data_IF_123936883822
#
_entry.id   IF_123936883822
#
_cell.length_a   1.000
_cell.length_b   1.000
_cell.length_c   1.000
_cell.angle_alpha   90.00
_cell.angle_beta   90.00
_cell.angle_gamma   90.00
#
_symmetry.space_group_name_H-M   'P 1'
#
loop_
_entity.id
_entity.type
_entity.pdbx_description
1 polymer ?
#
# COMPACT_ATOMS: atom_id res chain seq x y z
N UNK A 1 -38.95 -56.42 53.36
CA UNK A 1 -39.97 -55.84 54.11
C UNK A 1 -40.46 -54.91 53.38
N UNK A 2 -42.20 -55.05 52.98
CA UNK A 2 -42.64 -54.27 52.70
C UNK A 2 -42.96 -54.17 51.07
N UNK A 3 -44.08 -54.53 50.30
CA UNK A 3 -44.74 -54.02 48.88
C UNK A 3 -45.60 -53.12 49.74
N UNK A 4 -46.27 -52.51 48.72
CA UNK A 4 -47.62 -51.96 48.94
C UNK A 4 -48.05 -50.48 49.11
N UNK A 5 -48.36 -49.72 48.44
CA UNK A 5 -49.58 -48.53 49.31
C UNK A 5 -49.92 -47.61 48.33
N UNK A 6 -50.22 -47.32 47.20
CA UNK A 6 -51.22 -46.09 46.30
C UNK A 6 -52.02 -45.36 47.17
N UNK A 7 -51.74 -43.85 47.04
CA UNK A 7 -52.63 -42.60 47.51
C UNK A 7 -52.37 -41.40 46.50
N UNK A 8 -53.87 -41.80 45.88
CA UNK A 8 -54.38 -40.18 44.92
C UNK A 8 -54.04 -39.05 45.66
N UNK A 9 -53.55 -38.10 44.65
CA UNK A 9 -54.00 -36.57 45.55
C UNK A 9 -54.46 -35.56 44.18
N UNK A 10 -55.62 -35.22 44.64
CA UNK A 10 -56.73 -34.57 44.25
C UNK A 10 -56.00 -32.63 43.86
N UNK A 11 -55.96 -32.55 42.44
CA UNK A 11 -55.72 -31.08 42.31
C UNK A 11 -56.79 -30.31 42.74
N UNK A 12 -56.23 -29.16 43.42
CA UNK A 12 -56.64 -27.72 44.00
C UNK A 12 -56.12 -26.83 42.88
N UNK A 13 -56.55 -26.01 42.23
CA UNK A 13 -56.28 -24.99 40.79
C UNK A 13 -56.07 -23.94 41.66
N UNK A 14 -55.21 -23.24 42.50
CA UNK A 14 -54.76 -22.22 43.08
C UNK A 14 -54.26 -21.27 41.74
N UNK A 15 -55.67 -20.14 41.24
CA UNK A 15 -55.08 -18.99 40.29
C UNK A 15 -53.78 -17.91 41.37
N UNK A 16 -52.98 -18.13 40.96
CA UNK A 16 -51.65 -17.20 41.78
C UNK A 16 -51.20 -16.35 40.47
N UNK A 17 -52.02 -14.82 40.65
CA UNK A 17 -51.99 -14.39 39.55
C UNK A 17 -49.95 -13.65 39.41
N UNK A 18 -49.58 -14.07 38.12
CA UNK A 18 -48.34 -13.60 37.83
C UNK A 18 -48.51 -12.26 38.32
N UNK A 19 -47.29 -11.88 38.74
CA UNK A 19 -46.44 -10.63 39.39
C UNK A 19 -45.77 -10.46 38.26
N UNK A 20 -45.78 -10.32 36.72
CA UNK A 20 -44.39 -10.13 35.60
C UNK A 20 -43.70 -9.27 36.56
N UNK A 21 -42.77 -9.16 37.29
CA UNK A 21 -41.54 -8.28 36.96
C UNK A 21 -41.00 -8.39 35.97
N UNK A 22 -40.86 -7.40 35.45
CA UNK A 22 -40.36 -6.93 33.79
C UNK A 22 -38.35 -6.53 34.72
N UNK A 23 -37.21 -7.33 34.97
CA UNK A 23 -36.28 -6.96 35.12
C UNK A 23 -35.63 -6.44 33.31
N UNK A 24 -35.58 -5.45 33.27
CA UNK A 24 -34.61 -4.94 32.38
C UNK A 24 -33.46 -5.65 32.06
N UNK A 25 -33.71 -6.85 31.37
CA UNK A 25 -32.43 -6.90 31.18
C UNK A 25 -31.82 -5.72 30.12
N UNK A 26 -30.66 -5.00 30.36
CA UNK A 26 -29.71 -4.20 29.93
C UNK A 26 -29.46 -5.44 28.36
N UNK A 27 -29.74 -5.49 27.80
CA UNK A 27 -29.25 -5.73 26.24
C UNK A 27 -27.69 -5.04 26.21
N UNK A 28 -26.80 -4.90 26.34
CA UNK A 28 -25.73 -4.82 26.08
C UNK A 28 -25.54 -4.75 24.41
N UNK A 29 -25.66 -3.73 23.73
CA UNK A 29 -25.72 -4.06 22.37
C UNK A 29 -24.34 -3.95 22.28
N UNK A 30 -24.23 -5.15 21.48
CA UNK A 30 -22.77 -5.50 20.60
C UNK A 30 -21.88 -4.15 20.32
N UNK A 31 -21.14 -4.03 20.55
CA UNK A 31 -20.27 -2.80 20.67
C UNK A 31 -19.94 -3.03 18.79
N UNK A 32 -21.23 -1.80 18.30
CA UNK A 32 -21.05 -1.26 16.71
C UNK A 32 -19.75 -1.51 15.86
N UNK A 33 -19.06 -2.27 15.51
CA UNK A 33 -17.84 -2.86 14.58
C UNK A 33 -18.21 -1.49 14.15
N UNK A 34 -16.50 -0.85 14.65
CA UNK A 34 -16.75 0.61 13.77
C UNK A 34 -16.39 0.57 12.36
N UNK A 35 -17.47 1.33 11.46
CA UNK A 35 -16.87 1.10 9.88
C UNK A 35 -15.85 1.50 9.64
N UNK A 36 -15.46 0.37 8.61
CA UNK A 36 -14.43 0.45 7.90
C UNK A 36 -13.61 1.44 7.14
N UNK A 37 -12.20 1.82 6.88
CA UNK A 37 -11.98 3.59 6.94
C UNK A 37 -12.11 3.01 5.23
N UNK A 38 -12.60 4.14 4.54
CA UNK A 38 -13.08 4.34 3.27
C UNK A 38 -12.59 5.06 2.78
N UNK A 39 -11.76 4.70 1.65
CA UNK A 39 -11.32 5.75 0.39
C UNK A 39 -12.08 6.82 0.28
N UNK A 40 -11.50 8.39 0.15
CA UNK A 40 -11.88 9.56 -0.22
C UNK A 40 -12.13 9.81 -1.97
N UNK A 41 -13.42 10.11 -2.07
CA UNK A 41 -13.70 10.27 -3.67
C UNK A 41 -13.59 11.91 -4.26
N UNK A 42 -13.10 12.57 -5.12
CA UNK A 42 -12.48 13.71 -5.27
C UNK A 42 -13.24 13.70 -6.78
N UNK A 43 -13.99 15.13 -7.32
CA UNK A 43 -14.14 15.43 -8.78
C UNK A 43 -13.22 16.49 -8.90
N UNK A 44 -12.99 16.44 -10.17
CA UNK A 44 -11.97 17.19 -10.85
C UNK A 44 -11.69 18.73 -10.91
N UNK A 45 -13.44 19.36 -10.61
CA UNK A 45 -13.75 20.68 -10.42
C UNK A 45 -13.01 21.12 -8.61
N UNK A 46 -13.51 19.94 -8.33
CA UNK A 46 -13.47 20.32 -6.30
C UNK A 46 -12.27 20.98 -5.96
N UNK A 47 -12.44 21.60 -5.34
CA UNK A 47 -11.26 22.38 -4.13
C UNK A 47 -10.34 21.22 -4.09
N UNK A 48 -9.27 21.24 -4.10
CA UNK A 48 -8.48 20.22 -4.80
C UNK A 48 -7.17 20.48 -3.49
N UNK A 49 -7.56 20.79 -2.15
CA UNK A 49 -6.98 20.85 -0.81
C UNK A 49 -6.57 19.69 -0.58
N UNK A 50 -4.55 19.22 -0.17
CA UNK A 50 -4.74 18.21 -0.28
C UNK A 50 -5.32 17.92 1.72
N UNK A 51 -5.90 16.07 1.20
CA UNK A 51 -6.34 15.89 2.69
C UNK A 51 -5.28 14.77 2.53
N UNK A 52 -4.91 13.64 3.56
CA UNK A 52 -4.80 13.11 3.90
C UNK A 52 -4.96 11.74 4.71
N UNK A 53 -5.79 10.49 3.97
CA UNK A 53 -6.39 9.35 5.50
C UNK A 53 -4.71 8.13 5.56
N UNK A 54 -5.28 7.92 6.62
CA UNK A 54 -3.91 6.86 6.94
C UNK A 54 -4.92 5.46 7.19
N UNK A 55 -4.79 4.39 6.46
CA UNK A 55 -6.00 3.52 6.25
C UNK A 55 -4.84 1.92 6.90
N UNK A 56 -4.83 1.80 8.18
CA UNK A 56 -4.48 0.50 8.67
C UNK A 56 -4.68 -0.50 7.88
N UNK A 57 -4.22 -1.56 7.53
CA UNK A 57 -4.31 -3.32 7.67
C UNK A 57 -3.42 -4.36 7.89
N UNK A 58 -3.97 -4.78 9.05
CA UNK A 58 -2.57 -6.23 9.67
C UNK A 58 -3.61 -7.58 9.40
N UNK A 59 -3.17 -8.06 10.05
CA UNK A 59 -3.30 -9.96 9.68
C UNK A 59 -5.12 -9.81 10.38
N UNK A 60 -5.12 -9.27 11.29
CA UNK A 60 -6.33 -9.18 12.28
C UNK A 60 -7.22 -8.75 11.43
N UNK A 61 -7.80 -7.68 10.18
CA UNK A 61 -8.44 -6.81 9.72
C UNK A 61 -7.95 -6.40 8.11
N UNK A 62 -7.69 -7.67 7.31
CA UNK A 62 -7.21 -7.79 5.82
C UNK A 62 -8.16 -6.67 4.86
N UNK A 63 -9.04 -6.88 4.88
CA UNK A 63 -10.08 -6.63 4.38
C UNK A 63 -10.92 -5.22 4.71
N UNK A 64 -10.51 -4.75 6.20
CA UNK A 64 -11.04 -3.67 6.36
C UNK A 64 -10.38 -2.59 7.14
N UNK A 65 -10.11 -1.76 6.60
CA UNK A 65 -9.49 -1.02 7.30
C UNK A 65 -9.28 -0.06 8.58
N UNK A 66 -8.45 0.26 9.24
CA UNK A 66 -8.57 1.17 10.75
C UNK A 66 -8.38 2.27 10.11
N UNK A 67 -8.88 3.32 10.39
CA UNK A 67 -8.31 5.07 10.23
C UNK A 67 -7.30 5.26 11.28
N UNK A 68 -6.18 5.83 11.47
CA UNK A 68 -5.33 5.96 12.06
C UNK A 68 -5.31 7.87 12.11
N UNK A 69 -4.97 8.21 12.97
CA UNK A 69 -4.82 9.78 13.25
C UNK A 69 -3.75 10.40 14.00
N UNK A 70 -2.82 11.19 12.82
CA UNK A 70 -1.79 11.37 13.83
C UNK A 70 -1.85 12.69 14.82
N UNK A 71 -2.92 13.57 14.49
CA UNK A 71 -3.15 14.30 15.33
C UNK A 71 -3.93 14.36 16.33
N UNK A 72 -4.60 12.84 16.63
CA UNK A 72 -5.52 12.32 18.42
C UNK A 72 -4.35 11.36 18.71
N UNK A 73 -4.09 11.70 19.46
CA UNK A 73 -3.56 11.23 20.71
C UNK A 73 -4.16 9.70 21.21
N UNK A 74 -3.16 8.82 21.29
CA UNK A 74 -3.85 7.33 21.18
C UNK A 74 -4.75 6.90 20.03
N UNK A 75 -4.86 7.85 19.26
CA UNK A 75 -5.76 6.94 17.55
C UNK A 75 -4.46 5.53 17.34
N UNK A 76 -2.96 5.53 17.18
CA UNK A 76 -2.42 4.23 16.36
C UNK A 76 -1.77 3.43 17.57
N UNK A 77 -1.88 4.16 18.95
CA UNK A 77 -1.98 3.42 20.63
C UNK A 77 -3.09 2.28 20.71
N UNK A 78 -4.16 2.58 20.21
CA UNK A 78 -5.56 2.06 20.27
C UNK A 78 -5.88 1.44 19.25
N UNK A 79 -5.32 1.64 17.78
CA UNK A 79 -5.17 0.37 16.89
C UNK A 79 -4.67 -0.94 17.16
N UNK A 80 -5.02 -1.37 15.94
CA UNK A 80 -4.29 -2.92 15.73
C UNK A 80 -2.56 -2.61 15.00
N UNK A 81 -2.16 -1.90 14.98
CA UNK A 81 -0.83 -1.09 14.52
C UNK A 81 -0.03 -2.11 15.72
N UNK A 82 1.11 -2.85 15.46
CA UNK A 82 2.18 -3.45 16.08
C UNK A 82 3.60 -3.20 16.10
N UNK A 83 4.54 -2.09 16.58
CA UNK A 83 5.65 -1.53 16.23
C UNK A 83 6.12 -2.45 16.59
N UNK A 84 6.40 -3.93 16.73
CA UNK A 84 7.23 -5.14 16.64
C UNK A 84 7.25 -5.70 15.49
N UNK A 85 6.13 -5.72 14.18
CA UNK A 85 6.42 -5.72 13.47
C UNK A 85 6.77 -4.49 11.79
N UNK A 86 7.19 -5.63 11.14
CA UNK A 86 7.63 -4.20 9.84
C UNK A 86 6.36 -3.41 9.47
N UNK A 87 6.44 -2.56 8.97
CA UNK A 87 5.45 -1.58 8.18
C UNK A 87 5.71 -1.25 6.89
N UNK A 88 4.76 -1.70 5.97
CA UNK A 88 4.49 -1.46 4.73
C UNK A 88 3.91 -0.03 4.56
N UNK A 89 4.45 0.75 3.70
CA UNK A 89 3.53 2.20 3.31
C UNK A 89 3.59 1.97 1.72
N UNK A 90 2.22 2.12 1.86
CA UNK A 90 1.81 2.26 0.32
C UNK A 90 1.23 3.49 -0.51
N UNK A 91 1.98 4.19 -1.48
CA UNK A 91 1.73 5.58 -1.78
C UNK A 91 1.61 5.43 -3.20
N UNK A 92 -0.19 5.54 -3.33
CA UNK A 92 0.01 5.72 -4.82
C UNK A 92 -0.12 7.16 -6.05
N UNK A 93 -0.24 7.58 -6.43
CA UNK A 93 0.57 8.52 -8.02
C UNK A 93 -0.90 9.10 -8.17
N UNK A 94 -1.01 9.65 -9.17
CA UNK A 94 -1.79 11.00 -9.81
C UNK A 94 -3.16 10.58 -10.25
N UNK A 95 -3.95 10.75 -9.78
CA UNK A 95 -5.45 9.93 -10.11
C UNK A 95 -6.50 10.65 -10.91
N UNK A 96 -6.75 10.53 -12.35
CA UNK A 96 -7.37 11.62 -12.66
C UNK A 96 -9.33 11.07 -12.33
N UNK A 97 -9.52 9.95 -12.25
CA UNK A 97 -10.62 10.00 -11.92
C UNK A 97 -11.22 10.09 -10.96
N UNK A 98 -10.32 10.46 -9.47
CA UNK A 98 -10.82 10.72 -7.89
C UNK A 98 -11.21 9.57 -7.44
N UNK A 99 -11.18 8.67 -7.60
CA UNK A 99 -11.47 7.00 -6.75
C UNK A 99 -10.73 6.76 -6.43
N UNK A 100 -10.50 5.45 -5.34
CA UNK A 100 -9.37 4.54 -4.97
C UNK A 100 -8.85 3.72 -6.29
N UNK A 101 -7.53 3.82 -5.89
CA UNK A 101 -7.10 2.76 -7.20
C UNK A 101 -7.38 0.85 -7.03
N UNK A 102 -7.65 0.68 -7.85
CA UNK A 102 -8.46 -0.63 -8.19
C UNK A 102 -7.58 -1.75 -7.84
N UNK A 103 -6.13 -1.37 -7.55
CA UNK A 103 -4.86 -2.86 -7.07
C UNK A 103 -4.57 -2.50 -5.87
N UNK A 104 -5.10 -1.28 -4.94
CA UNK A 104 -4.85 -1.26 -3.80
C UNK A 104 -5.43 -2.61 -2.56
N UNK A 105 -6.37 -3.03 -2.81
CA UNK A 105 -7.20 -4.22 -1.85
C UNK A 105 -5.62 -5.40 -2.45
N UNK A 106 -5.61 -5.65 -3.14
CA UNK A 106 -4.47 -6.59 -3.98
C UNK A 106 -3.22 -6.67 -3.54
N UNK A 107 -2.93 -5.28 -3.87
CA UNK A 107 -1.53 -5.56 -3.03
C UNK A 107 -0.95 -5.53 -1.81
N UNK A 108 -2.44 -5.22 -0.57
CA UNK A 108 -2.11 -5.18 0.95
C UNK A 108 -3.19 -6.28 0.85
N UNK A 109 -3.64 -7.27 0.38
CA UNK A 109 -3.55 -8.83 0.47
C UNK A 109 -2.34 -9.55 -0.22
N UNK A 110 -2.16 -9.28 -0.64
CA UNK A 110 -0.59 -9.82 -0.89
C UNK A 110 0.49 -10.21 -0.33
N UNK A 111 1.00 -8.21 0.46
CA UNK A 111 2.21 -8.19 1.46
C UNK A 111 1.30 -8.92 2.67
N UNK A 112 0.25 -8.65 3.14
CA UNK A 112 -0.38 -9.51 4.29
C UNK A 112 -0.32 -11.23 4.40
N UNK A 113 -0.32 -11.37 2.96
CA UNK A 113 -0.15 -13.33 2.50
C UNK A 113 1.72 -13.59 2.54
N UNK A 114 2.45 -12.24 2.30
CA UNK A 114 3.67 -12.78 2.47
C UNK A 114 4.55 -12.59 3.78
N UNK A 115 3.60 -12.05 4.86
CA UNK A 115 4.09 -11.93 6.09
C UNK A 115 3.39 -10.82 6.81
N UNK A 116 3.42 -11.28 8.16
CA UNK A 116 3.01 -10.66 9.07
C UNK A 116 3.51 -9.45 9.07
N UNK A 117 2.71 -8.33 8.86
CA UNK A 117 3.09 -6.88 8.77
C UNK A 117 2.06 -6.05 9.10
N UNK A 118 2.42 -4.60 9.62
CA UNK A 118 1.41 -3.65 9.34
C UNK A 118 1.62 -2.96 7.76
N UNK A 119 0.61 -2.91 7.56
CA UNK A 119 0.03 -2.27 6.28
C UNK A 119 -1.02 -1.34 5.85
N UNK A 120 0.13 -0.24 5.70
CA UNK A 120 -0.63 1.57 5.55
C UNK A 120 -0.89 2.38 4.43
N UNK A 121 -1.71 2.44 3.79
CA UNK A 121 -2.40 2.61 2.32
C UNK A 121 -2.41 3.91 3.07
N UNK A 122 -1.72 5.18 1.72
CA UNK A 122 -1.66 6.69 2.14
C UNK A 122 -3.02 6.99 0.99
N UNK A 123 -3.80 7.33 1.35
CA UNK A 123 -5.22 7.96 0.43
C UNK A 123 -4.98 9.96 0.51
N UNK A 124 -4.56 10.32 -0.82
CA UNK A 124 -4.70 11.47 -0.66
C UNK A 124 -5.23 11.73 -2.05
N UNK A 125 -6.01 11.20 -2.54
CA UNK A 125 -7.01 11.32 -3.70
C UNK A 125 -7.52 12.70 -4.38
N UNK A 126 -7.60 13.47 -3.10
CA UNK A 126 -8.04 14.93 -3.01
C UNK A 126 -7.29 15.60 -3.67
N UNK A 127 -5.77 15.61 -2.88
CA UNK A 127 -4.56 15.94 -3.45
C UNK A 127 -4.20 15.82 -4.89
N UNK A 128 -4.26 14.28 -5.25
CA UNK A 128 -3.90 13.63 -6.54
C UNK A 128 -5.17 14.20 -7.60
N UNK A 129 -5.77 14.01 -7.43
CA UNK A 129 -6.95 14.17 -8.16
C UNK A 129 -7.35 16.11 -8.73
N UNK A 130 -6.16 16.30 -9.25
CA UNK A 130 -5.71 18.04 -10.06
C UNK A 130 -5.21 18.40 -11.36
N UNK A 131 -4.88 19.19 -11.97
CA UNK A 131 -4.07 19.62 -12.82
C UNK A 131 -2.58 18.90 -12.21
N UNK A 132 -2.44 18.15 -13.15
CA UNK A 132 -0.77 17.34 -13.19
C UNK A 132 0.26 18.25 -12.18
N UNK A 133 0.40 19.50 -12.55
CA UNK A 133 1.21 20.37 -11.87
C UNK A 133 1.05 20.88 -10.19
N UNK A 134 -0.41 20.68 -9.93
CA UNK A 134 -0.55 20.30 -8.76
C UNK A 134 -0.75 20.01 -7.88
N UNK A 135 -1.44 18.64 -8.47
CA UNK A 135 -0.32 17.31 -8.19
C UNK A 135 1.05 16.99 -7.13
N UNK A 136 1.91 17.68 -8.55
CA UNK A 136 3.44 17.75 -8.25
C UNK A 136 3.46 18.77 -6.81
N UNK A 137 2.83 19.77 -7.06
CA UNK A 137 2.61 21.21 -5.68
C UNK A 137 2.55 20.13 -4.69
N UNK A 138 1.48 19.35 -4.62
CA UNK A 138 1.48 19.06 -3.49
C UNK A 138 2.25 17.82 -2.56
N UNK A 139 2.97 17.33 -3.44
CA UNK A 139 4.28 16.54 -3.01
C UNK A 139 4.73 16.26 -2.05
N UNK A 140 5.39 17.88 -1.30
CA UNK A 140 6.43 17.95 -0.49
C UNK A 140 5.58 18.29 1.00
N UNK A 141 4.18 18.80 0.68
CA UNK A 141 2.92 18.70 1.66
C UNK A 141 3.14 17.63 2.37
N UNK A 142 2.68 16.45 1.34
CA UNK A 142 2.33 15.61 1.46
C UNK A 142 3.69 14.44 2.06
N UNK A 143 4.51 14.63 1.69
CA UNK A 143 5.75 13.81 2.06
C UNK A 143 6.19 14.35 4.05
N UNK A 144 5.34 16.02 4.32
CA UNK A 144 5.51 16.55 5.68
C UNK A 144 5.20 15.76 6.70
N UNK A 145 3.65 15.34 5.92
CA UNK A 145 2.75 14.42 6.60
C UNK A 145 2.90 12.85 6.84
N UNK A 146 3.28 12.58 5.76
CA UNK A 146 3.85 11.19 6.21
C UNK A 146 5.22 11.14 7.17
N UNK A 147 5.91 11.97 7.23
CA UNK A 147 7.38 11.94 7.83
C UNK A 147 6.95 12.01 8.97
N UNK A 148 5.61 12.97 9.46
CA UNK A 148 4.75 12.78 10.88
C UNK A 148 4.81 11.53 11.26
N UNK A 149 3.36 10.69 10.22
CA UNK A 149 3.34 9.60 10.94
C UNK A 149 4.41 8.62 11.11
N UNK A 150 5.65 8.73 10.01
CA UNK A 150 6.51 7.64 10.69
C UNK A 150 7.07 8.38 12.35
N UNK A 151 7.23 9.12 12.41
CA UNK A 151 8.07 9.79 13.95
C UNK A 151 6.60 9.21 14.59
N UNK A 152 5.48 9.07 14.58
CA UNK A 152 4.61 8.19 15.69
C UNK A 152 5.11 6.53 15.82
N UNK A 153 5.12 6.55 14.76
CA UNK A 153 5.34 4.64 14.64
C UNK A 153 6.86 4.39 15.13
N UNK A 154 7.70 5.47 15.07
CA UNK A 154 9.14 5.36 15.81
C UNK A 154 8.90 5.81 17.39
N UNK A 155 7.99 6.53 18.06
CA UNK A 155 8.03 6.53 19.03
C UNK A 155 6.65 5.69 19.97
N UNK A 156 6.43 4.60 18.95
CA UNK A 156 5.94 3.34 19.56
C UNK A 156 7.01 2.44 19.63
N UNK A 157 7.86 2.59 18.95
CA UNK A 157 9.60 1.62 18.71
C UNK A 157 9.10 0.83 17.53
N UNK A 158 8.81 1.60 16.31
CA UNK A 158 9.19 1.13 15.19
C UNK A 158 10.79 1.41 15.33
N UNK A 159 11.73 1.04 14.21
CA UNK A 159 12.70 1.45 13.67
C UNK A 159 12.56 1.95 11.97
N UNK A 160 13.45 2.80 12.00
CA UNK A 160 13.76 3.38 10.52
C UNK A 160 13.93 2.24 9.02
N UNK A 161 14.39 1.18 10.08
CA UNK A 161 15.00 -0.10 9.08
C UNK A 161 13.65 -1.05 8.76
N UNK A 162 12.87 -0.80 9.54
CA UNK A 162 11.56 -1.72 9.30
C UNK A 162 10.34 -1.40 8.89
N UNK A 163 11.08 0.12 7.97
CA UNK A 163 9.73 0.15 7.38
C UNK A 163 10.46 0.09 5.43
N UNK A 164 8.56 -0.24 4.76
CA UNK A 164 8.88 -0.30 3.33
C UNK A 164 8.33 0.58 2.54
N UNK A 165 8.73 1.68 2.07
CA UNK A 165 7.80 2.37 1.46
C UNK A 165 7.79 1.85 -0.26
N UNK A 166 6.45 1.55 -0.76
CA UNK A 166 6.41 0.93 -1.76
C UNK A 166 5.23 2.45 -2.61
N UNK A 167 6.13 2.95 -3.41
CA UNK A 167 5.62 4.17 -4.30
C UNK A 167 5.49 4.52 -5.68
N UNK A 168 4.20 4.05 -6.01
CA UNK A 168 3.61 4.26 -7.64
C UNK A 168 3.77 5.56 -8.06
N UNK A 169 3.73 5.82 -9.40
CA UNK A 169 4.15 7.08 -10.06
C UNK A 169 4.69 7.96 -9.49
N UNK A 170 3.94 9.17 -9.13
CA UNK A 170 4.53 10.30 -8.07
C UNK A 170 4.58 9.72 -6.68
N UNK A 171 3.89 8.68 -6.37
CA UNK A 171 4.04 8.17 -4.95
C UNK A 171 5.48 7.52 -4.85
N UNK A 172 6.22 7.04 -5.82
CA UNK A 172 7.72 6.70 -5.48
C UNK A 172 8.71 7.74 -5.23
N UNK A 173 8.46 8.84 -5.86
CA UNK A 173 9.13 10.26 -5.52
C UNK A 173 8.57 10.92 -3.94
N UNK A 174 7.22 10.40 -3.66
CA UNK A 174 6.87 10.99 -2.24
C UNK A 174 8.36 10.01 -1.39
N UNK A 175 7.99 8.52 -1.84
CA UNK A 175 8.80 7.59 -0.99
C UNK A 175 10.08 8.08 -0.75
N UNK A 176 10.44 8.60 -1.95
CA UNK A 176 12.27 9.02 -1.95
C UNK A 176 12.74 10.52 -0.99
N UNK A 177 11.59 11.28 -0.98
CA UNK A 177 12.00 12.49 -0.25
C UNK A 177 11.41 12.13 1.38
N UNK A 178 10.66 11.52 1.61
CA UNK A 178 11.11 10.63 2.75
C UNK A 178 11.75 10.10 3.33
N UNK A 179 12.70 9.53 2.87
CA UNK A 179 13.94 8.80 2.25
C UNK A 179 15.32 9.75 2.87
N UNK A 180 14.92 10.86 1.79
CA UNK A 180 16.06 11.83 2.00
C UNK A 180 15.59 12.51 3.37
N UNK A 181 14.47 13.17 3.53
CA UNK A 181 14.17 13.71 5.06
C UNK A 181 14.77 12.70 6.56
N UNK A 182 15.35 11.36 5.90
CA UNK A 182 15.70 10.15 7.20
C UNK A 182 16.88 10.28 7.23
N UNK A 183 17.47 11.17 6.12
CA UNK A 183 18.68 10.81 6.04
C UNK A 183 19.23 9.38 5.17
N UNK A 184 18.30 8.48 4.51
CA UNK A 184 18.75 7.57 3.77
C UNK A 184 18.57 6.07 4.85
N UNK A 185 18.27 6.26 6.03
CA UNK A 185 17.95 5.15 6.82
C UNK A 185 16.77 4.27 6.84
N UNK A 186 15.90 4.55 5.98
CA UNK A 186 14.27 3.77 5.72
C UNK A 186 15.34 2.40 5.29
N UNK A 187 14.68 1.32 5.84
CA UNK A 187 14.84 0.11 5.50
C UNK A 187 14.90 -0.42 4.07
N UNK A 188 13.91 0.22 3.20
CA UNK A 188 13.61 -0.27 1.92
C UNK A 188 13.21 0.67 1.05
N UNK A 189 12.99 1.18 -0.01
CA UNK A 189 11.90 2.22 -0.87
C UNK A 189 11.36 0.88 -1.99
N UNK A 190 10.74 0.95 -2.62
CA UNK A 190 10.18 0.47 -3.86
C UNK A 190 9.63 1.23 -4.65
N UNK A 191 10.18 1.59 -6.05
CA UNK A 191 9.58 2.24 -6.72
C UNK A 191 8.73 2.02 -8.31
N UNK A 192 7.45 1.61 -8.06
CA UNK A 192 6.73 1.33 -9.19
C UNK A 192 6.55 2.23 -9.78
N UNK A 193 7.34 2.31 -11.17
CA UNK A 193 7.26 2.50 -12.70
C UNK A 193 6.84 4.83 -12.00
N UNK A 194 8.33 5.24 -11.57
CA UNK A 194 8.37 6.56 -11.02
C UNK A 194 7.86 7.74 -11.80
N UNK A 195 7.29 8.73 -11.79
CA UNK A 195 6.65 9.47 -12.64
C UNK A 195 7.89 10.21 -13.45
N UNK A 196 7.68 10.61 -14.65
CA UNK A 196 9.31 10.82 -15.52
C UNK A 196 8.64 12.71 -15.78
N UNK A 197 7.37 13.23 -15.52
CA UNK A 197 7.22 14.42 -15.84
C UNK A 197 7.95 15.12 -14.54
N UNK A 198 8.24 15.77 -14.73
CA UNK A 198 8.65 16.99 -13.38
C UNK A 198 10.52 16.22 -12.98
N UNK A 199 10.46 15.28 -13.23
CA UNK A 199 11.31 14.59 -12.45
C UNK A 199 12.70 14.21 -13.19
N UNK A 200 12.18 13.45 -14.57
CA UNK A 200 14.08 12.96 -15.51
C UNK A 200 14.61 14.02 -15.02
N UNK A 201 14.94 15.11 -15.29
CA UNK A 201 15.81 16.08 -15.41
C UNK A 201 16.13 17.02 -14.00
N UNK A 202 15.66 16.07 -13.15
CA UNK A 202 15.78 16.92 -11.33
C UNK A 202 17.47 16.37 -11.09
N UNK A 203 17.82 16.86 -10.38
CA UNK A 203 19.10 16.55 -9.46
C UNK A 203 18.88 15.06 -8.84
N UNK A 204 19.54 14.13 -8.28
CA UNK A 204 19.15 12.98 -7.02
C UNK A 204 18.17 13.71 -6.28
N UNK A 205 18.28 14.23 -5.77
CA UNK A 205 17.74 15.55 -4.27
C UNK A 205 16.15 15.49 -4.73
N UNK A 206 16.10 15.67 -6.13
CA UNK A 206 14.62 16.16 -6.53
C UNK A 206 14.02 15.39 -6.96
N UNK A 207 13.91 13.82 -6.81
CA UNK A 207 13.24 12.48 -7.58
C UNK A 207 13.32 11.57 -6.59
N UNK A 208 13.48 10.34 -6.57
CA UNK A 208 13.80 9.33 -6.11
C UNK A 208 15.50 8.82 -6.79
N UNK A 209 15.98 7.89 -5.78
CA UNK A 209 17.61 8.44 -5.68
C UNK A 209 18.06 7.00 -4.83
N UNK A 210 18.81 6.14 -5.08
CA UNK A 210 19.49 5.18 -4.61
C UNK A 210 19.33 5.77 -2.92
N UNK A 211 20.32 6.95 -2.59
CA UNK A 211 20.45 7.39 -1.27
C UNK A 211 19.37 7.57 -0.54
N UNK A 212 17.95 7.10 -0.94
CA UNK A 212 16.97 7.36 -0.09
C UNK A 212 16.49 6.48 0.71
N UNK A 213 17.32 5.37 0.82
CA UNK A 213 16.79 3.85 1.58
C UNK A 213 18.33 2.95 1.49
N UNK A 214 18.34 2.64 2.85
CA UNK A 214 19.49 1.26 2.58
C UNK A 214 19.38 0.37 1.36
N UNK A 215 18.13 0.38 0.92
CA UNK A 215 18.17 -0.31 -0.18
C UNK A 215 16.43 -0.11 -1.03
N UNK A 216 16.90 -0.02 -2.63
CA UNK A 216 16.27 0.95 -3.12
C UNK A 216 16.11 0.05 -4.70
N UNK A 217 14.76 -0.16 -4.88
CA UNK A 217 14.13 -1.25 -6.39
C UNK A 217 13.16 -0.15 -6.86
N UNK A 218 13.68 -0.45 -7.98
CA UNK A 218 12.48 0.30 -9.07
C UNK A 218 12.44 -0.24 -9.97
N UNK A 219 10.59 -0.18 -10.17
CA UNK A 219 10.55 -1.37 -11.85
C UNK A 219 10.08 -0.52 -12.83
N UNK A 220 10.37 -0.86 -13.80
CA UNK A 220 10.09 0.49 -15.10
C UNK A 220 9.38 -0.17 -16.20
N UNK A 221 8.25 0.06 -16.56
CA UNK A 221 7.02 -0.68 -17.05
C UNK A 221 6.60 0.71 -18.16
N UNK A 222 7.05 1.85 -18.41
CA UNK A 222 6.44 2.72 -19.35
C UNK A 222 7.72 3.90 -19.56
N UNK A 223 8.67 3.50 -19.52
CA UNK A 223 9.52 4.84 -19.75
C UNK A 223 9.63 5.37 -20.94
N UNK A 224 8.61 5.51 -21.94
CA UNK A 224 8.69 6.09 -23.23
C UNK A 224 7.51 7.13 -22.67
N UNK A 225 7.07 7.05 -22.04
CA UNK A 225 5.55 7.44 -21.72
C UNK A 225 5.14 8.34 -20.22
N UNK A 226 4.99 7.78 -19.30
CA UNK A 226 4.51 8.50 -18.02
C UNK A 226 5.99 8.04 -16.93
N UNK A 227 6.71 6.89 -16.81
CA UNK A 227 7.91 6.89 -16.13
C UNK A 227 8.77 7.19 -16.69
N UNK A 228 9.86 7.39 -15.27
CA UNK A 228 11.02 7.87 -15.69
C UNK A 228 11.96 6.84 -16.38
N UNK A 229 12.85 7.19 -17.15
CA UNK A 229 13.66 6.70 -17.89
C UNK A 229 15.20 6.24 -17.41
N UNK A 230 15.53 6.95 -16.48
CA UNK A 230 16.89 7.21 -15.74
C UNK A 230 16.36 6.12 -14.80
N UNK A 231 18.06 4.92 -14.24
CA UNK A 231 17.81 4.66 -12.87
C UNK A 231 17.96 5.45 -11.75
N UNK A 232 17.04 5.00 -10.83
CA UNK A 232 16.14 5.49 -9.37
C UNK A 232 16.85 4.38 -8.54
N UNK A 233 17.20 3.32 -8.64
CA UNK A 233 17.43 2.54 -7.58
C UNK A 233 18.88 1.98 -7.27
N UNK A 234 18.93 1.18 -6.30
CA UNK A 234 20.29 0.16 -6.18
C UNK A 234 19.98 -0.97 -7.38
N UNK A 235 18.72 -1.25 -7.53
CA UNK A 235 18.59 -2.44 -8.88
C UNK A 235 17.15 -1.82 -9.43
N UNK A 236 17.42 -1.55 -10.75
CA UNK A 236 16.58 -1.07 -12.03
C UNK A 236 16.08 -2.74 -12.39
N UNK A 237 14.76 -2.77 -12.72
CA UNK A 237 14.22 -3.58 -13.50
C UNK A 237 13.40 -2.94 -14.47
N UNK A 238 14.10 -3.16 -15.62
CA UNK A 238 13.19 -2.71 -17.22
C UNK A 238 12.26 -4.23 -17.36
N UNK A 239 11.05 -3.87 -16.96
CA UNK A 239 10.52 -4.80 -17.25
C UNK A 239 9.84 -4.84 -18.84
N UNK A 240 10.20 -6.18 -19.74
CA UNK A 240 9.94 -6.33 -21.37
C UNK A 240 10.97 -5.06 -21.90
N UNK A 241 11.96 -4.59 -21.29
CA UNK A 241 12.78 -3.65 -21.97
C UNK A 241 12.04 -2.25 -21.34
N UNK A 242 11.16 -2.38 -20.51
CA UNK A 242 10.45 -1.05 -20.36
C UNK A 242 9.68 0.09 -20.60
N UNK A 243 9.12 -0.39 -21.81
CA UNK A 243 8.36 0.50 -22.35
C UNK A 243 6.83 -0.57 -22.99
N UNK A 244 6.73 -0.98 -23.90
CA UNK A 244 5.79 -1.56 -24.28
C UNK A 244 5.43 -3.16 -23.33
N UNK A 245 4.29 -3.06 -22.67
CA UNK A 245 3.79 -4.41 -21.95
C UNK A 245 2.64 -5.19 -22.71
N UNK A 246 3.44 -6.52 -22.50
CA UNK A 246 2.64 -7.60 -23.25
C UNK A 246 1.17 -7.51 -22.57
N UNK A 247 0.19 -7.20 -23.42
CA UNK A 247 -1.77 -7.55 -23.56
C UNK A 247 -1.87 -6.05 -23.15
N UNK A 248 -1.27 -5.38 -22.92
CA UNK A 248 -1.99 -3.70 -23.30
C UNK A 248 -2.08 -3.36 -24.66
N UNK A 249 -3.71 -2.59 -24.91
CA UNK A 249 -3.67 -2.68 -26.22
C UNK A 249 -2.89 -1.33 -26.98
N UNK A 250 -3.12 -1.30 -28.31
CA UNK A 250 -1.99 -0.62 -28.85
C UNK A 250 -2.63 0.92 -28.94
N UNK A 251 -1.71 1.75 -29.39
CA UNK A 251 -1.82 3.03 -29.43
C UNK A 251 -2.77 3.31 -30.12
N UNK A 252 -3.85 2.62 -31.06
CA UNK A 252 -4.47 2.82 -31.96
C UNK A 252 -5.96 2.86 -31.61
N UNK A 253 -5.91 1.91 -30.99
CA UNK A 253 -7.36 1.52 -29.99
C UNK A 253 -7.71 2.64 -29.43
N UNK A 254 -6.86 2.66 -28.31
CA UNK A 254 -7.53 3.72 -27.03
C UNK A 254 -5.41 4.22 -26.32
N UNK A 255 -5.62 5.47 -26.47
CA UNK A 255 -4.29 5.99 -26.03
C UNK A 255 -4.33 6.06 -24.71
N UNK A 256 -5.29 6.39 -24.08
CA UNK A 256 -5.26 6.54 -22.60
C UNK A 256 -5.06 5.01 -21.85
N UNK A 257 -6.06 3.90 -22.41
CA UNK A 257 -5.87 2.46 -21.82
C UNK A 257 -4.40 2.29 -22.68
N UNK A 258 -3.77 2.80 -23.12
CA UNK A 258 -2.57 1.63 -23.37
C UNK A 258 -1.78 2.71 -22.01
N UNK A 259 -1.57 3.70 -22.28
CA UNK A 259 -0.43 4.07 -21.24
C UNK A 259 -0.65 3.96 -20.24
N UNK A 260 -1.80 4.15 -19.51
CA UNK A 260 -2.51 3.23 -17.80
C UNK A 260 -1.82 1.68 -18.18
N UNK A 261 -2.14 1.00 -18.82
CA UNK A 261 -1.89 -0.50 -18.72
C UNK A 261 -0.41 -0.39 -18.54
N UNK A 262 0.35 0.14 -19.60
CA UNK A 262 1.75 -0.39 -19.44
C UNK A 262 2.16 0.54 -18.03
N UNK A 263 1.82 1.59 -17.61
CA UNK A 263 2.10 2.37 -16.62
C UNK A 263 2.18 1.47 -15.12
N UNK A 264 0.48 1.15 -14.81
CA UNK A 264 0.60 -0.36 -14.10
C UNK A 264 0.80 -1.52 -14.03
N UNK A 265 1.82 -1.91 -15.46
CA UNK A 265 2.19 -2.98 -15.50
C UNK A 265 3.34 -3.38 -13.99
N UNK A 266 3.95 -2.21 -13.42
CA UNK A 266 4.82 -2.40 -12.35
C UNK A 266 4.03 -2.72 -11.44
N UNK A 267 2.92 -2.77 -10.95
CA UNK A 267 2.10 -2.71 -9.68
C UNK A 267 1.66 -4.14 -10.06
N UNK A 268 1.11 -4.66 -11.31
CA UNK A 268 0.92 -6.07 -11.28
C UNK A 268 2.10 -7.09 -11.13
N UNK A 269 3.11 -6.80 -12.13
CA UNK A 269 4.53 -7.56 -11.69
C UNK A 269 4.13 -7.66 -9.99
N UNK A 270 4.79 -6.79 -9.36
CA UNK A 270 5.44 -6.61 -8.01
C UNK A 270 4.35 -7.38 -7.36
N UNK A 271 2.43 -7.29 -7.04
CA UNK A 271 2.19 -7.99 -6.58
C UNK A 271 1.99 -9.57 -7.15
N UNK A 272 2.35 -9.81 -8.59
CA UNK A 272 2.49 -11.22 -8.49
C UNK A 272 3.86 -11.62 -7.70
N UNK A 273 5.25 -11.27 -7.86
CA UNK A 273 6.42 -11.39 -7.32
C UNK A 273 6.50 -11.42 -5.93
N UNK A 274 5.53 -10.79 -5.38
CA UNK A 274 5.14 -10.62 -3.72
C UNK A 274 4.44 -11.92 -2.98
N UNK A 275 3.05 -12.03 -3.91
CA UNK A 275 2.50 -13.38 -3.94
C UNK A 275 3.43 -14.80 -4.24
N UNK A 276 4.63 -14.86 -4.74
CA UNK A 276 4.97 -15.78 -5.31
C UNK A 276 4.96 -16.57 -6.05
N UNK A 277 4.02 -16.12 -7.14
CA UNK A 277 3.22 -16.81 -8.19
C UNK A 277 4.24 -16.79 -9.76
N UNK A 278 5.02 -16.22 -9.53
CA UNK A 278 6.02 -16.16 -10.67
C UNK A 278 7.37 -15.98 -10.27
N UNK A 279 8.18 -16.39 -11.38
CA UNK A 279 9.74 -16.20 -10.79
C UNK A 279 10.50 -14.91 -11.72
N UNK A 280 10.35 -14.06 -10.89
CA UNK A 280 10.69 -12.90 -11.62
C UNK A 280 12.13 -12.24 -11.15
N UNK A 281 13.01 -12.80 -12.56
CA UNK A 281 14.30 -13.15 -12.28
C UNK A 281 15.28 -12.21 -13.33
N UNK A 282 16.08 -10.79 -12.54
CA UNK A 282 16.45 -10.16 -13.00
C UNK A 282 17.93 -10.28 -14.06
N UNK A 283 18.32 -9.84 -14.85
CA UNK A 283 19.67 -10.68 -15.05
C UNK A 283 20.25 -8.81 -15.75
N UNK A 284 21.59 -9.16 -15.21
CA UNK A 284 22.21 -7.81 -15.14
C UNK A 284 22.45 -7.58 -16.49
N UNK A 285 22.38 -6.14 -17.41
CA UNK A 285 22.51 -5.89 -18.98
C UNK A 285 23.08 -4.90 -19.07
N UNK A 286 23.69 -4.23 -20.15
CA UNK A 286 24.45 -3.03 -20.22
C UNK A 286 23.07 -2.45 -21.45
N UNK A 287 22.07 -3.56 -22.02
CA UNK A 287 21.32 -2.94 -22.67
C UNK A 287 20.04 -4.10 -22.73
N UNK A 288 18.94 -3.58 -22.90
CA UNK A 288 17.79 -4.16 -23.19
C UNK A 288 18.07 -5.32 -24.40
N UNK A 289 18.85 -4.39 -25.70
CA UNK A 289 18.69 -5.33 -27.40
C UNK A 289 20.19 -6.28 -26.58
N UNK A 290 20.87 -6.35 -25.66
CA UNK A 290 22.35 -7.46 -25.22
C UNK A 290 21.66 -8.70 -24.90
N UNK A 291 20.82 -8.04 -23.78
CA UNK A 291 19.60 -9.29 -23.09
C UNK A 291 18.83 -10.24 -24.09
N UNK A 292 18.31 -9.28 -25.47
CA UNK A 292 17.54 -9.84 -26.31
C UNK A 292 18.12 -10.89 -27.05
N UNK A 293 19.58 -10.35 -27.42
CA UNK A 293 20.75 -11.17 -28.37
C UNK A 293 21.07 -12.37 -27.12
N UNK A 294 20.70 -12.27 -26.11
CA UNK A 294 21.46 -13.94 -25.53
C UNK A 294 22.49 -13.33 -24.60
N UNK A 295 22.95 -12.32 -24.80
CA UNK A 295 24.03 -12.31 -23.77
C UNK A 295 24.38 -12.03 -22.75
N UNK A 296 23.19 -11.61 -21.58
CA UNK A 296 23.01 -11.28 -20.11
C UNK A 296 22.03 -12.83 -19.65
N UNK A 297 22.66 -13.96 -19.40
CA UNK A 297 21.67 -15.19 -19.48
C UNK A 297 22.09 -16.28 -18.11
N UNK A 298 23.41 -15.18 -17.27
CA UNK A 298 23.54 -15.50 -16.07
C UNK A 298 23.75 -14.09 -15.01
N UNK A 299 24.25 -14.00 -14.22
CA UNK A 299 24.65 -13.19 -12.83
C UNK A 299 25.77 -13.40 -12.45
N UNK A 300 26.92 -14.38 -13.36
CA UNK A 300 28.55 -14.34 -12.73
C UNK A 300 29.41 -13.40 -13.29
N UNK A 301 28.80 -12.76 -14.69
CA UNK A 301 29.54 -11.30 -15.57
C UNK A 301 29.27 -10.69 -14.75
N UNK A 302 28.60 -10.35 -13.41
CA UNK A 302 28.38 -8.84 -12.10
C UNK A 302 28.84 -9.13 -11.09
N UNK A 303 29.65 -10.66 -10.96
CA UNK A 303 30.08 -10.72 -9.73
C UNK A 303 29.18 -11.34 -8.54
N UNK A 304 27.51 -11.17 -9.15
CA UNK A 304 26.73 -11.33 -7.91
C UNK A 304 26.45 -12.81 -7.68
N UNK A 305 26.71 -13.00 -6.99
CA UNK A 305 26.05 -14.67 -5.74
C UNK A 305 24.96 -14.98 -6.34
N UNK A 306 23.63 -14.21 -6.43
CA UNK A 306 22.75 -14.99 -7.36
C UNK A 306 22.09 -13.91 -8.08
N UNK A 307 21.34 -13.92 -9.05
CA UNK A 307 20.63 -13.11 -9.85
C UNK A 307 19.30 -12.74 -8.81
N UNK A 308 19.18 -11.04 -8.92
CA UNK A 308 18.32 -10.17 -8.10
C UNK A 308 16.90 -10.82 -8.55
N UNK A 309 15.96 -10.70 -8.23
CA UNK A 309 14.63 -11.36 -7.92
C UNK A 309 14.01 -9.98 -7.16
N UNK A 310 12.81 -9.93 -7.88
CA UNK A 310 11.67 -8.55 -7.61
C UNK A 310 10.76 -9.74 -6.55
#
# INVERSE_FOLDING_TARGET
MSMAGRRMAVLIASLLTSVTSTALSQQVEPPTLAPCGAFQTSGFFQDHRLEVQFLLYTPRNPTCAQSIHINQSGSIESSMFNASLDTKIIIHGFRVLGTKPSWTENLVEALLYAGEANVVVIDWVTGSTAKYHQAVENVPKLTMLLVALINRFLELGSTLESLHLIGVSLGAHVAGYIGSHFGGRIGWITGLDPAAYKYTNTHPEGRLDPGDALFVDAVHTDTDNFGIRIPVGHIDYFINGGRDQPGCPHITSNPYKYFICDHMRSVAVYINAVRGRCSFIGFPCSTYKEFQEGLCVDCETTKLSSCPRL
#
